data_IF_956094988398
#
_entry.id   IF_956094988398
#
_cell.length_a   1.000
_cell.length_b   1.000
_cell.length_c   1.000
_cell.angle_alpha   90.00
_cell.angle_beta   90.00
_cell.angle_gamma   90.00
#
_symmetry.space_group_name_H-M   'P 1'
#
loop_
_entity.id
_entity.type
_entity.pdbx_description
1 polymer ?
#
# COMPACT_ATOMS: atom_id res chain seq x y z
N UNK A 1 -13.59 -6.57 18.40
CA UNK A 1 -12.64 -6.52 17.50
C UNK A 1 -12.68 -6.20 16.36
N UNK A 2 -13.85 -6.34 15.31
CA UNK A 2 -14.55 -5.51 13.88
C UNK A 2 -14.70 -3.99 14.22
N UNK A 3 -15.17 -3.45 15.82
CA UNK A 3 -15.32 -2.15 15.43
C UNK A 3 -13.48 -1.83 15.92
N UNK A 4 -12.72 -2.25 16.05
CA UNK A 4 -11.27 -1.91 16.32
C UNK A 4 -10.43 -1.74 15.05
N UNK A 5 -11.02 -2.87 13.92
CA UNK A 5 -10.60 -2.73 12.59
C UNK A 5 -11.19 -2.04 11.94
N UNK A 6 -12.44 -1.35 11.75
CA UNK A 6 -13.49 -0.35 11.18
C UNK A 6 -12.71 1.31 11.76
N UNK A 7 -12.37 1.25 12.86
CA UNK A 7 -11.78 2.53 13.53
C UNK A 7 -10.12 2.57 13.15
N UNK A 8 -9.76 1.48 13.23
CA UNK A 8 -8.16 1.26 12.43
C UNK A 8 -8.23 2.15 10.91
N UNK A 9 -8.85 1.35 9.90
CA UNK A 9 -9.33 1.70 8.51
C UNK A 9 -9.78 3.44 8.51
N UNK A 10 -9.98 4.13 9.37
CA UNK A 10 -10.19 5.68 9.30
C UNK A 10 -8.70 6.39 9.34
N UNK A 11 -7.50 5.83 9.77
CA UNK A 11 -6.36 6.33 9.79
C UNK A 11 -5.82 6.29 8.23
N UNK A 12 -6.82 5.90 7.75
CA UNK A 12 -6.36 5.55 6.05
C UNK A 12 -5.46 6.04 5.17
N UNK A 13 -4.40 6.37 4.92
CA UNK A 13 -3.71 7.19 3.88
C UNK A 13 -2.98 8.57 4.81
N UNK A 14 -3.42 8.55 6.44
CA UNK A 14 -2.87 9.61 6.81
C UNK A 14 -1.43 9.10 7.89
N UNK A 15 -1.51 8.18 8.22
CA UNK A 15 -0.42 7.53 9.09
C UNK A 15 0.99 6.88 8.54
N UNK A 16 0.94 6.92 7.26
CA UNK A 16 1.99 6.12 6.72
C UNK A 16 3.31 7.03 6.94
N UNK A 17 4.31 6.17 7.64
CA UNK A 17 4.31 4.54 7.42
C UNK A 17 4.16 3.80 8.70
N UNK A 18 2.96 4.50 9.36
CA UNK A 18 2.81 4.03 10.76
C UNK A 18 1.89 2.93 10.37
N UNK A 19 1.20 1.72 10.77
CA UNK A 19 0.44 0.78 10.68
C UNK A 19 -1.04 1.42 11.28
N UNK A 20 -2.06 1.00 10.43
CA UNK A 20 -3.57 1.70 10.89
C UNK A 20 -4.31 0.59 12.07
N UNK A 21 -3.94 1.61 13.33
CA UNK A 21 -4.71 1.09 14.63
C UNK A 21 -5.89 1.66 14.70
N UNK A 22 -6.55 0.74 15.66
CA UNK A 22 -8.23 1.07 16.18
C UNK A 22 -7.95 0.06 17.41
N UNK A 23 -8.33 1.24 18.53
CA UNK A 23 -8.69 0.70 20.05
C UNK A 23 -9.45 0.91 20.52
N UNK A 24 -10.14 0.15 21.31
CA UNK A 24 -11.60 -0.11 22.55
C UNK A 24 -10.91 -0.49 23.89
N UNK A 25 -11.53 0.12 24.98
CA UNK A 25 -11.56 0.21 26.35
C UNK A 25 -12.93 -0.18 26.67
N UNK A 26 -12.83 -0.85 27.20
CA UNK A 26 -14.37 -2.04 27.36
C UNK A 26 -14.55 -2.63 29.06
N UNK A 27 -15.43 -2.43 29.69
CA UNK A 27 -15.89 -2.74 31.40
C UNK A 27 -17.26 -2.82 31.58
N UNK A 28 -17.16 -3.81 32.14
CA UNK A 28 -18.67 -4.87 32.21
C UNK A 28 -19.81 -4.69 31.25
N UNK A 29 -19.20 -5.28 29.74
CA UNK A 29 -19.37 -5.41 28.73
C UNK A 29 -19.82 -4.25 27.85
N UNK A 30 -19.30 -2.52 28.62
CA UNK A 30 -19.83 -1.40 27.96
C UNK A 30 -18.37 -0.33 27.42
N UNK A 31 -18.41 -0.40 26.07
CA UNK A 31 -17.28 0.36 25.52
C UNK A 31 -17.55 1.93 26.63
N UNK A 32 -16.02 2.50 26.85
CA UNK A 32 -15.85 3.55 27.30
C UNK A 32 -15.29 4.73 26.72
N UNK A 33 -14.29 4.31 25.80
CA UNK A 33 -14.04 5.00 24.58
C UNK A 33 -13.48 3.50 23.60
N UNK A 34 -13.15 4.54 22.54
CA UNK A 34 -12.41 3.82 21.22
C UNK A 34 -11.51 5.22 20.74
N UNK A 35 -10.98 4.76 20.21
CA UNK A 35 -10.24 5.90 19.29
C UNK A 35 -9.23 4.97 18.30
N UNK A 36 -8.72 5.57 17.40
CA UNK A 36 -7.81 5.08 16.49
C UNK A 36 -6.33 6.08 15.94
N UNK A 37 -5.23 5.60 15.43
CA UNK A 37 -4.02 6.38 14.99
C UNK A 37 -4.50 7.18 14.03
N UNK A 38 -4.84 8.43 14.02
CA UNK A 38 -5.31 9.10 13.48
C UNK A 38 -4.01 9.93 12.26
N UNK A 39 -3.04 9.92 12.73
CA UNK A 39 -1.90 10.32 11.83
C UNK A 39 -0.27 10.34 12.50
N UNK A 40 0.14 10.13 11.29
CA UNK A 40 1.55 9.96 11.55
C UNK A 40 2.10 11.25 12.46
N UNK A 41 3.23 10.67 13.17
CA UNK A 41 3.69 11.64 14.35
C UNK A 41 2.72 11.53 15.41
N UNK A 42 1.59 11.43 15.38
CA UNK A 42 0.14 11.46 16.53
C UNK A 42 0.83 10.64 17.46
N UNK A 43 -0.31 10.39 18.75
CA UNK A 43 -0.17 9.32 19.68
C UNK A 43 -1.27 8.47 18.89
N UNK A 44 -0.20 6.88 19.34
CA UNK A 44 -1.26 5.88 18.90
C UNK A 44 -2.46 5.51 19.51
N UNK A 45 -3.31 4.45 19.11
CA UNK A 45 -4.81 4.74 19.22
C UNK A 45 -5.09 3.74 20.64
N UNK A 46 -4.66 3.35 21.83
CA UNK A 46 -4.27 2.76 22.82
C UNK A 46 -4.23 4.67 23.45
N UNK A 47 -3.05 4.79 23.38
CA UNK A 47 -2.91 6.13 24.16
C UNK A 47 -4.06 6.68 24.53
N UNK A 48 -4.55 6.90 23.26
CA UNK A 48 -5.69 8.11 22.72
C UNK A 48 -7.20 7.42 23.49
N UNK A 49 -7.27 6.14 23.62
CA UNK A 49 -8.13 5.59 24.06
C UNK A 49 -8.14 5.43 25.27
N UNK A 50 -7.19 5.18 26.28
CA UNK A 50 -6.94 5.35 27.97
C UNK A 50 -6.75 7.21 28.27
N UNK A 51 -6.24 7.73 27.15
CA UNK A 51 -6.39 8.69 28.29
C UNK A 51 -8.01 9.65 27.78
N UNK A 52 -8.87 9.11 26.70
CA UNK A 52 -10.27 9.52 27.31
C UNK A 52 -10.85 8.65 28.35
N UNK A 53 -10.31 7.91 28.53
CA UNK A 53 -11.12 7.00 29.58
C UNK A 53 -10.33 7.20 31.42
N UNK A 54 -9.22 7.56 31.17
CA UNK A 54 -8.70 8.08 32.69
C UNK A 54 -9.18 6.51 33.48
N UNK A 55 -8.98 7.17 35.18
CA UNK A 55 -9.20 6.19 35.85
C UNK A 55 -9.90 5.16 36.04
N UNK A 56 -11.28 5.26 35.00
CA UNK A 56 -12.00 4.37 35.25
C UNK A 56 -11.99 2.99 34.02
N UNK A 57 -10.36 3.00 33.47
CA UNK A 57 -9.24 2.33 32.63
C UNK A 57 -8.94 1.18 34.32
N UNK A 58 -9.25 1.17 34.84
CA UNK A 58 -8.39 0.54 35.60
C UNK A 58 -9.43 -0.83 35.67
N UNK A 59 -9.04 -2.13 35.43
CA UNK A 59 -9.42 -3.51 35.85
C UNK A 59 -10.97 -3.47 34.19
N UNK A 60 -10.31 -2.72 33.19
CA UNK A 60 -10.80 -2.64 31.96
C UNK A 60 -10.74 -3.52 31.08
N UNK A 61 -11.18 -3.97 29.73
CA UNK A 61 -10.58 -4.52 28.75
C UNK A 61 -9.86 -3.65 27.33
N UNK A 62 -9.06 -4.13 27.26
CA UNK A 62 -8.59 -3.46 26.14
C UNK A 62 -8.17 -4.52 24.45
N UNK A 63 -8.96 -4.05 23.61
CA UNK A 63 -9.23 -4.37 22.20
C UNK A 63 -8.48 -3.74 21.39
N UNK A 64 -7.43 -4.31 20.45
CA UNK A 64 -6.63 -3.40 19.84
C UNK A 64 -6.40 -4.47 18.49
N UNK A 65 -6.24 -3.97 17.80
CA UNK A 65 -5.55 -4.85 15.96
C UNK A 65 -4.48 -5.28 15.56
N UNK A 66 -3.61 -4.57 16.47
CA UNK A 66 -2.45 -5.19 16.38
C UNK A 66 -1.42 -4.97 17.82
N UNK A 67 -0.63 -5.34 17.99
CA UNK A 67 0.33 -5.86 19.17
C UNK A 67 0.47 -4.37 19.67
N UNK A 68 0.15 -4.03 20.97
CA UNK A 68 0.94 -2.86 21.41
C UNK A 68 2.20 -2.60 21.45
N UNK A 69 2.54 -1.57 20.94
CA UNK A 69 4.39 -1.25 21.17
C UNK A 69 5.40 -1.33 22.12
N UNK A 70 6.56 -1.65 22.03
CA UNK A 70 7.04 -1.49 23.16
C UNK A 70 8.21 -0.18 22.99
N UNK A 71 9.69 0.31 24.35
CA UNK A 71 9.99 1.30 23.66
C UNK A 71 11.14 0.32 22.93
N UNK A 72 12.05 1.23 22.20
CA UNK A 72 13.35 0.56 21.54
C UNK A 72 13.98 1.86 20.56
N UNK A 73 15.46 1.48 21.04
CA UNK A 73 16.04 2.61 20.39
C UNK A 73 15.36 3.37 18.84
N UNK A 74 15.58 4.77 18.87
CA UNK A 74 15.21 5.41 17.80
C UNK A 74 13.38 5.60 17.57
N UNK A 75 12.90 4.75 18.48
CA UNK A 75 11.37 4.79 18.17
C UNK A 75 11.00 6.56 19.62
N UNK A 76 10.41 7.74 18.71
CA UNK A 76 9.76 8.51 18.70
C UNK A 76 8.47 8.86 19.75
N UNK A 77 8.14 8.22 19.65
CA UNK A 77 6.42 7.81 20.79
C UNK A 77 6.46 6.96 21.81
N UNK A 78 5.97 7.19 23.07
CA UNK A 78 5.88 6.39 24.61
C UNK A 78 5.29 4.88 24.03
N UNK A 79 5.77 3.87 24.81
CA UNK A 79 5.32 2.82 24.64
C UNK A 79 3.98 2.51 25.24
N UNK A 80 3.23 2.08 24.15
CA UNK A 80 2.08 1.45 24.60
C UNK A 80 1.83 0.20 25.07
N UNK A 81 2.49 -0.08 25.22
CA UNK A 81 2.77 -1.46 26.53
C UNK A 81 2.59 -0.77 28.14
N UNK A 82 3.35 0.27 28.19
CA UNK A 82 3.57 0.61 29.77
C UNK A 82 2.54 1.50 29.79
N UNK A 83 1.70 2.14 28.64
CA UNK A 83 0.33 2.91 29.37
C UNK A 83 -0.52 2.33 29.98
N UNK A 84 -0.61 0.52 28.71
CA UNK A 84 -1.65 0.08 28.85
C UNK A 84 -1.40 -0.86 30.84
N UNK A 85 -0.38 -1.21 31.10
CA UNK A 85 0.49 -1.69 32.23
C UNK A 85 -0.22 -0.55 33.34
N UNK A 86 0.59 0.50 33.25
CA UNK A 86 -0.31 2.03 34.36
C UNK A 86 -1.46 1.83 34.58
N UNK A 87 -2.21 1.86 33.20
CA UNK A 87 -3.82 2.02 32.99
C UNK A 87 -4.72 1.05 34.24
N UNK A 88 -3.32 0.04 34.39
CA UNK A 88 -4.45 -1.26 35.28
C UNK A 88 -5.07 -1.90 34.68
N UNK A 89 -5.20 -2.02 33.34
CA UNK A 89 -5.93 -2.66 32.46
C UNK A 89 -5.87 -4.39 32.62
N UNK A 90 -6.77 -4.92 32.95
CA UNK A 90 -7.24 -6.47 33.27
C UNK A 90 -6.67 -7.74 31.92
N UNK A 91 -6.94 -7.33 31.09
CA UNK A 91 -6.74 -7.78 29.54
C UNK A 91 -7.19 -7.23 28.67
N UNK A 92 -5.99 -7.64 27.70
CA UNK A 92 -5.82 -7.51 26.26
C UNK A 92 -6.07 -8.57 25.37
N UNK A 93 -7.00 -8.06 24.06
CA UNK A 93 -7.49 -8.13 23.02
C UNK A 93 -6.53 -8.11 22.06
N UNK A 94 -5.63 -9.01 21.47
CA UNK A 94 -5.07 -8.33 19.95
C UNK A 94 -5.51 -9.31 18.74
N UNK A 95 -5.51 -8.81 18.07
CA UNK A 95 -5.85 -9.92 16.38
C UNK A 95 -4.44 -9.86 16.19
N UNK A 96 -4.02 -9.29 16.25
CA UNK A 96 -2.13 -10.19 15.56
C UNK A 96 -0.97 -8.95 15.97
N UNK A 97 0.42 -10.19 16.04
CA UNK A 97 1.04 -9.38 16.34
C UNK A 97 1.65 -8.74 15.34
N UNK A 98 2.71 -7.67 15.94
CA UNK A 98 3.55 -6.48 15.03
C UNK A 98 4.64 -7.81 14.36
N UNK A 99 4.66 -7.19 12.91
CA UNK A 99 5.74 -8.27 11.95
C UNK A 99 7.25 -7.39 12.18
N UNK A 100 7.17 -6.24 13.20
CA UNK A 100 8.52 -5.64 13.65
C UNK A 100 9.25 -6.63 14.37
N UNK A 101 10.61 -6.55 14.06
CA UNK A 101 11.09 -7.67 14.75
C UNK A 101 11.92 -6.77 15.69
N UNK A 102 11.66 -5.63 16.57
CA UNK A 102 11.47 -4.89 17.64
C UNK A 102 10.67 -5.02 18.43
N UNK A 103 9.53 -5.38 17.82
CA UNK A 103 8.56 -5.19 19.03
C UNK A 103 7.28 -6.86 18.82
N UNK A 104 7.77 -7.60 17.52
CA UNK A 104 7.40 -8.96 17.81
C UNK A 104 7.29 -9.67 18.59
N UNK A 105 6.20 -10.05 19.70
CA UNK A 105 6.03 -10.70 20.68
C UNK A 105 6.48 -10.00 21.82
N UNK A 106 7.59 -9.17 21.72
CA UNK A 106 7.96 -8.23 23.35
C UNK A 106 6.88 -7.78 23.92
N UNK A 107 5.72 -7.17 23.17
CA UNK A 107 4.75 -6.51 23.69
C UNK A 107 3.85 -7.53 24.55
N UNK A 108 3.36 -8.16 23.66
CA UNK A 108 2.68 -9.50 24.43
C UNK A 108 3.24 -10.33 25.91
N UNK A 109 4.48 -10.09 25.75
CA UNK A 109 5.35 -10.89 26.74
C UNK A 109 5.54 -9.90 28.29
N UNK A 110 5.54 -8.69 28.26
CA UNK A 110 5.68 -7.60 28.89
C UNK A 110 4.31 -7.11 29.67
N UNK A 111 3.64 -7.50 28.90
CA UNK A 111 1.92 -7.78 29.65
C UNK A 111 2.13 -9.06 30.30
N UNK A 112 1.87 -10.03 29.82
CA UNK A 112 1.53 -11.45 30.75
C UNK A 112 2.91 -11.17 31.58
N UNK A 113 3.92 -10.70 31.93
CA UNK A 113 4.91 -10.39 33.09
C UNK A 113 4.08 -9.14 33.88
N UNK A 114 3.56 -8.48 33.81
CA UNK A 114 3.10 -7.29 34.13
C UNK A 114 1.38 -7.98 35.07
N UNK A 115 1.12 -9.06 34.69
CA UNK A 115 0.14 -10.12 35.06
C UNK A 115 -1.17 -9.84 34.28
N UNK A 116 -1.14 -9.23 33.60
CA UNK A 116 -2.44 -8.88 32.13
C UNK A 116 -2.94 -9.88 31.35
N UNK A 117 -3.85 -10.28 31.39
CA UNK A 117 -4.60 -11.42 30.59
C UNK A 117 -4.12 -11.23 28.99
N UNK A 118 -3.29 -11.70 28.18
CA UNK A 118 -3.43 -11.73 26.63
C UNK A 118 -4.34 -12.71 26.06
N UNK A 119 -5.45 -12.32 25.28
CA UNK A 119 -5.63 -13.36 24.19
C UNK A 119 -5.33 -12.38 22.67
N UNK A 120 -4.65 -13.62 22.16
CA UNK A 120 -3.75 -13.23 20.56
C UNK A 120 -4.88 -13.72 19.50
N UNK A 121 -4.90 -13.71 18.68
CA UNK A 121 -5.39 -14.27 17.24
C UNK A 121 -7.11 -14.02 16.59
N UNK A 122 -7.34 -12.56 17.20
CA UNK A 122 -8.73 -12.79 17.07
C UNK A 122 -8.76 -11.88 15.99
N UNK A 123 -9.47 -12.47 14.85
CA UNK A 123 -9.46 -11.73 13.39
C UNK A 123 -7.90 -11.24 12.99
N UNK A 124 -7.44 -12.25 13.09
CA UNK A 124 -5.97 -11.90 12.62
C UNK A 124 -5.63 -11.78 10.97
N UNK A 125 -6.29 -12.19 10.67
CA UNK A 125 -6.36 -12.91 8.91
C UNK A 125 -6.68 -11.11 8.21
N UNK A 126 -7.63 -10.81 8.81
CA UNK A 126 -8.34 -9.39 8.74
C UNK A 126 -7.36 -8.52 9.11
N UNK A 127 -7.05 -8.38 10.12
CA UNK A 127 -6.08 -7.16 11.11
C UNK A 127 -4.58 -7.37 9.71
N UNK A 128 -4.41 -8.30 9.74
CA UNK A 128 -3.07 -8.88 8.71
C UNK A 128 -3.27 -8.19 7.41
N UNK A 129 -4.30 -8.56 6.77
CA UNK A 129 -4.88 -7.82 5.13
C UNK A 129 -4.95 -6.38 5.37
N UNK A 130 -5.73 -5.88 6.71
CA UNK A 130 -5.64 -3.86 6.82
C UNK A 130 -4.61 -3.64 6.75
N UNK A 131 -3.32 -3.93 7.23
CA UNK A 131 -2.33 -3.33 7.50
C UNK A 131 -0.93 -3.98 6.51
N UNK A 132 -1.40 -4.42 5.50
CA UNK A 132 -0.61 -5.40 4.43
C UNK A 132 0.45 -4.86 3.85
N UNK A 133 0.37 -3.44 3.64
CA UNK A 133 1.33 -2.31 3.54
C UNK A 133 2.50 -2.51 4.29
N UNK A 134 1.91 -1.86 5.48
CA UNK A 134 2.51 -1.89 6.68
C UNK A 134 3.96 -3.15 7.16
N UNK A 135 3.09 -4.31 7.03
CA UNK A 135 3.60 -5.72 7.03
C UNK A 135 5.00 -6.03 6.36
N UNK A 136 4.14 -5.64 5.03
CA UNK A 136 5.25 -5.75 3.84
C UNK A 136 6.78 -5.26 4.33
N UNK A 137 6.12 -4.01 4.16
CA UNK A 137 7.32 -2.21 4.40
C UNK A 137 8.42 -2.47 5.28
N UNK A 138 7.81 -2.78 6.43
CA UNK A 138 8.59 -3.20 7.95
C UNK A 138 9.72 -4.29 7.54
N UNK A 139 8.90 -5.31 6.93
CA UNK A 139 9.84 -6.65 7.04
C UNK A 139 11.04 -6.35 5.61
N UNK A 140 10.10 -6.03 4.79
CA UNK A 140 11.03 -5.83 3.53
C UNK A 140 11.96 -4.50 3.05
N UNK A 141 11.17 -3.75 3.92
CA UNK A 141 12.21 -2.19 3.32
C UNK A 141 11.83 -1.63 1.64
N UNK A 142 11.25 -2.72 1.19
CA UNK A 142 10.88 -1.74 -0.14
C UNK A 142 9.28 -1.55 -0.20
N UNK A 143 8.73 -0.42 -1.06
CA UNK A 143 7.43 -0.29 -1.54
C UNK A 143 6.12 -1.37 -1.55
N UNK A 144 5.57 -1.75 -0.55
CA UNK A 144 4.17 -2.25 -1.23
C UNK A 144 3.78 -2.02 -2.83
N UNK A 145 3.77 -2.78 -3.63
CA UNK A 145 3.54 -2.52 -5.33
C UNK A 145 2.09 -2.89 -5.80
N UNK A 146 1.31 -2.20 -5.73
CA UNK A 146 -0.11 -2.26 -6.33
C UNK A 146 0.02 -1.81 -7.60
N UNK A 147 -0.32 -3.01 -8.49
CA UNK A 147 -1.02 -2.68 -10.01
C UNK A 147 -2.28 -2.73 -10.44
N UNK A 148 -2.21 -1.32 -11.10
CA UNK A 148 -4.00 -0.77 -11.39
C UNK A 148 -3.93 -0.77 -12.54
N UNK A 149 -4.83 -1.23 -13.04
CA UNK A 149 -5.41 -0.91 -14.68
C UNK A 149 -6.54 -0.90 -14.69
N UNK A 150 -7.33 -0.11 -15.78
CA UNK A 150 -8.32 -0.49 -16.17
C UNK A 150 -8.79 -0.22 -17.52
N UNK A 151 -8.96 -1.73 -18.24
CA UNK A 151 -9.43 -2.06 -19.46
C UNK A 151 -10.83 -2.22 -19.94
N UNK A 152 -11.08 -2.49 -20.94
CA UNK A 152 -12.00 -3.00 -21.49
C UNK A 152 -12.36 -4.74 -21.33
N UNK A 153 -13.32 -5.26 -21.66
CA UNK A 153 -13.61 -7.17 -21.63
C UNK A 153 -12.57 -7.72 -22.08
N UNK A 154 -12.00 -7.71 -23.24
CA UNK A 154 -10.99 -7.94 -24.17
C UNK A 154 -9.78 -7.27 -24.18
N UNK A 155 -9.21 -6.55 -22.77
CA UNK A 155 -7.98 -6.30 -21.80
C UNK A 155 -7.41 -5.37 -22.77
N UNK A 156 -8.19 -4.10 -23.39
CA UNK A 156 -7.28 -3.32 -24.22
C UNK A 156 -7.79 -2.25 -23.12
N UNK A 157 -6.38 -1.02 -22.95
CA UNK A 157 -6.29 0.23 -22.41
C UNK A 157 -6.07 1.70 -23.43
N UNK A 158 -5.97 1.54 -24.33
CA UNK A 158 -6.44 2.41 -24.99
C UNK A 158 -6.65 1.76 -26.99
N UNK A 159 -7.07 2.31 -27.71
CA UNK A 159 -7.35 2.00 -28.83
C UNK A 159 -6.35 1.81 -29.61
N UNK A 160 -6.53 1.84 -31.33
CA UNK A 160 -5.19 1.82 -32.17
C UNK A 160 -4.63 3.30 -32.10
N UNK A 161 -5.57 4.33 -32.47
CA UNK A 161 -5.32 5.54 -31.87
C UNK A 161 -4.91 5.66 -30.60
N UNK A 162 -4.45 5.17 -30.03
CA UNK A 162 -3.90 5.76 -28.87
C UNK A 162 -5.03 6.34 -27.44
N UNK A 163 -6.22 6.25 -27.90
CA UNK A 163 -7.26 7.20 -27.36
C UNK A 163 -7.25 6.50 -26.46
N UNK A 164 -7.62 6.66 -24.49
CA UNK A 164 -7.76 5.75 -23.41
C UNK A 164 -8.57 6.25 -22.90
N UNK A 165 -9.51 7.47 -23.03
CA UNK A 165 -10.60 8.23 -22.33
C UNK A 165 -11.82 7.83 -23.03
N UNK A 166 -13.11 7.57 -21.85
CA UNK A 166 -12.83 7.28 -20.79
C UNK A 166 -13.14 5.67 -21.41
N UNK A 167 -12.35 4.63 -20.24
CA UNK A 167 -12.75 2.97 -20.35
C UNK A 167 -13.76 2.88 -19.45
N UNK A 168 -12.88 3.30 -17.91
CA UNK A 168 -14.10 3.05 -17.14
C UNK A 168 -14.97 3.99 -16.75
N UNK A 169 -16.22 3.65 -15.94
CA UNK A 169 -17.17 4.75 -15.39
C UNK A 169 -16.66 6.05 -14.29
N UNK A 170 -17.86 6.98 -14.12
CA UNK A 170 -17.68 7.71 -13.09
C UNK A 170 -16.53 6.95 -11.57
N UNK A 171 -17.88 6.01 -11.11
CA UNK A 171 -17.68 5.67 -9.88
C UNK A 171 -16.42 4.69 -9.69
N UNK A 172 -15.53 4.40 -10.70
CA UNK A 172 -13.75 3.44 -10.88
C UNK A 172 -13.43 3.94 -11.03
N UNK A 173 -13.69 5.88 -11.66
CA UNK A 173 -12.48 6.62 -11.20
C UNK A 173 -12.20 7.65 -9.96
N UNK A 174 -13.84 7.83 -9.02
CA UNK A 174 -13.48 8.57 -7.75
C UNK A 174 -12.84 7.05 -6.92
N UNK A 175 -12.68 5.82 -7.33
CA UNK A 175 -12.09 4.68 -6.47
C UNK A 175 -10.88 4.74 -6.64
N UNK A 176 -10.19 5.25 -7.66
CA UNK A 176 -8.51 5.37 -8.48
C UNK A 176 -8.40 6.95 -7.73
N UNK A 177 -9.19 7.62 -7.17
CA UNK A 177 -8.77 8.88 -6.48
C UNK A 177 -8.32 8.02 -5.18
N UNK A 178 -9.01 7.05 -4.19
CA UNK A 178 -9.22 6.40 -3.09
C UNK A 178 -7.88 5.96 -3.00
N UNK A 179 -7.53 4.85 -4.18
CA UNK A 179 -6.54 3.96 -4.35
C UNK A 179 -5.17 5.09 -4.30
N UNK A 180 -5.49 6.37 -4.98
CA UNK A 180 -4.30 7.50 -4.97
C UNK A 180 -4.42 8.04 -3.45
N UNK A 181 -5.26 8.43 -2.87
CA UNK A 181 -4.92 9.10 -1.43
C UNK A 181 -4.51 7.78 -0.33
N UNK A 182 -4.56 6.60 -0.51
CA UNK A 182 -4.42 5.74 0.49
C UNK A 182 -2.88 5.15 -0.19
N UNK A 183 -2.10 5.05 -1.26
CA UNK A 183 -0.76 4.67 -1.36
C UNK A 183 0.35 6.06 -1.29
N UNK A 184 1.46 5.92 -1.34
CA UNK A 184 2.48 6.68 -0.64
C UNK A 184 2.95 7.43 -2.53
N UNK A 185 2.80 6.40 -3.06
CA UNK A 185 3.56 7.05 -4.17
C UNK A 185 2.49 6.40 -5.56
N UNK A 186 2.43 7.00 -6.56
CA UNK A 186 1.65 6.52 -7.72
C UNK A 186 2.76 6.36 -9.03
N UNK A 187 2.89 6.18 -10.20
CA UNK A 187 4.05 5.75 -10.95
C UNK A 187 3.37 5.10 -12.14
N UNK A 188 3.46 6.26 -13.45
CA UNK A 188 3.38 5.84 -14.82
C UNK A 188 4.56 5.90 -15.58
N UNK A 189 4.34 5.30 -16.82
CA UNK A 189 5.76 5.34 -17.51
C UNK A 189 5.41 6.95 -18.77
N UNK A 190 6.57 7.07 -19.17
CA UNK A 190 6.79 8.20 -20.54
C UNK A 190 5.75 8.17 -21.04
N UNK A 191 5.15 7.13 -21.85
CA UNK A 191 4.33 7.23 -22.87
C UNK A 191 3.11 7.46 -22.24
N UNK A 192 2.17 7.17 -20.33
CA UNK A 192 1.52 7.49 -20.68
C UNK A 192 1.38 9.12 -20.54
N UNK A 193 2.07 9.49 -20.06
CA UNK A 193 2.23 10.81 -19.55
C UNK A 193 2.50 11.62 -20.94
N UNK A 194 2.66 11.17 -22.22
CA UNK A 194 3.03 11.67 -23.58
C UNK A 194 1.50 11.75 -24.00
N UNK A 195 0.61 10.69 -24.04
CA UNK A 195 -0.16 10.60 -24.27
C UNK A 195 -1.83 11.05 -23.73
N UNK A 196 -1.89 10.80 -22.54
CA UNK A 196 -2.78 10.92 -21.49
C UNK A 196 -2.69 12.74 -20.80
N UNK A 197 -1.69 12.75 -20.39
CA UNK A 197 -1.18 14.24 -19.86
C UNK A 197 -2.14 14.34 -18.37
N UNK A 198 -2.11 12.81 -17.35
CA UNK A 198 -2.68 13.19 -16.19
C UNK A 198 -1.57 13.97 -15.14
N UNK A 199 -2.54 14.67 -14.55
CA UNK A 199 -1.97 15.25 -13.20
C UNK A 199 -1.58 14.11 -12.23
N UNK A 200 -2.08 13.21 -12.03
CA UNK A 200 -1.79 12.09 -11.01
C UNK A 200 -1.97 12.32 -9.43
N UNK A 201 -3.15 13.40 -9.03
CA UNK A 201 -3.31 14.09 -7.87
C UNK A 201 -4.80 13.07 -7.42
N UNK A 202 -4.67 13.72 -6.77
CA UNK A 202 -6.22 13.28 -5.96
C UNK A 202 -7.40 14.29 -5.45
N UNK A 203 -8.06 14.30 -6.47
CA UNK A 203 -9.35 15.63 -6.40
C UNK A 203 -10.39 15.35 -6.22
N UNK A 204 -10.97 14.18 -6.45
CA UNK A 204 -12.39 13.78 -6.31
C UNK A 204 -12.66 13.15 -4.84
N UNK A 205 -11.80 13.35 -3.96
CA UNK A 205 -11.87 12.89 -2.72
C UNK A 205 -10.38 13.71 -1.66
N UNK A 206 -11.16 13.86 -0.46
CA UNK A 206 -10.12 14.63 0.61
C UNK A 206 -8.92 14.10 0.76
N UNK A 207 -7.32 14.51 0.99
CA UNK A 207 -6.67 13.63 1.43
C UNK A 207 -5.08 13.89 0.79
N UNK A 208 -4.25 13.16 1.61
CA UNK A 208 -2.69 13.69 0.62
C UNK A 208 -2.84 13.32 -0.17
N UNK A 209 -1.56 14.34 -1.07
CA UNK A 209 -1.57 13.73 -2.82
C UNK A 209 -0.24 12.63 -2.27
N UNK A 210 -0.17 11.89 -3.05
CA UNK A 210 0.91 10.92 -3.55
C UNK A 210 2.34 11.45 -4.07
N UNK A 211 3.20 11.28 -3.59
CA UNK A 211 4.35 11.09 -4.91
C UNK A 211 4.69 10.71 -5.96
N UNK A 212 4.35 11.75 -6.95
CA UNK A 212 4.32 11.18 -8.48
C UNK A 212 5.56 10.67 -8.85
N UNK A 213 5.73 9.53 -9.68
CA UNK A 213 6.97 9.23 -10.38
C UNK A 213 6.49 8.92 -11.64
N UNK A 214 7.36 9.65 -12.71
CA UNK A 214 7.60 9.29 -13.74
C UNK A 214 8.81 8.46 -14.38
N UNK A 215 8.81 7.25 -15.01
CA UNK A 215 9.62 6.16 -15.76
C UNK A 215 9.83 7.09 -16.98
N UNK A 216 10.99 7.91 -17.30
CA UNK A 216 11.15 8.17 -18.87
C UNK A 216 12.81 8.24 -18.97
N UNK A 217 13.15 6.75 -19.32
CA UNK A 217 13.99 6.29 -19.59
C UNK A 217 15.17 7.66 -20.33
N UNK A 218 14.79 8.42 -21.26
CA UNK A 218 15.72 9.25 -22.08
C UNK A 218 15.53 10.70 -21.63
N UNK A 219 14.30 11.24 -21.44
CA UNK A 219 13.82 12.41 -21.07
C UNK A 219 12.95 12.80 -22.07
N UNK A 220 11.77 11.90 -22.52
CA UNK A 220 11.20 12.38 -23.81
C UNK A 220 9.86 12.66 -23.20
N UNK A 221 9.34 13.16 -21.74
CA UNK A 221 8.39 13.71 -21.23
C UNK A 221 8.61 15.44 -21.94
N UNK A 222 7.28 15.97 -22.42
CA UNK A 222 7.41 17.53 -22.72
C UNK A 222 7.99 17.84 -21.43
N UNK A 223 8.35 19.27 -20.95
CA UNK A 223 8.57 20.27 -19.96
C UNK A 223 7.34 20.43 -19.39
N UNK A 224 6.21 20.91 -20.63
CA UNK A 224 4.73 21.72 -20.41
C UNK A 224 3.75 20.50 -19.87
N UNK A 225 4.28 19.11 -19.42
CA UNK A 225 3.11 18.21 -19.01
C UNK A 225 2.65 18.35 -17.75
N UNK A 226 1.45 18.38 -17.65
CA UNK A 226 0.83 18.57 -16.28
C UNK A 226 1.12 17.94 -15.09
N UNK A 227 1.77 16.62 -14.96
CA UNK A 227 1.87 15.76 -14.04
C UNK A 227 3.58 16.83 -13.57
N UNK A 228 4.24 17.83 -14.05
CA UNK A 228 5.28 18.42 -13.06
C UNK A 228 4.59 19.96 -12.77
N UNK A 229 3.42 19.96 -12.97
CA UNK A 229 2.79 21.01 -12.41
C UNK A 229 2.80 20.82 -10.55
N UNK A 230 3.24 22.13 -10.14
CA UNK A 230 3.27 22.03 -8.32
C UNK A 230 2.46 21.94 -7.15
N UNK A 231 1.62 21.04 -7.92
CA UNK A 231 0.55 20.84 -6.91
C UNK A 231 1.03 19.67 -6.03
N UNK A 232 1.84 18.51 -6.26
CA UNK A 232 2.34 17.21 -5.66
C UNK A 232 3.95 17.34 -5.80
N UNK A 233 4.47 16.75 -5.08
CA UNK A 233 5.97 15.84 -5.42
C UNK A 233 6.08 15.44 -6.65
N UNK A 234 6.89 15.54 -7.68
CA UNK A 234 7.10 14.67 -8.60
C UNK A 234 8.60 14.30 -8.95
N UNK A 235 8.95 13.16 -8.98
CA UNK A 235 9.99 11.87 -9.29
C UNK A 235 10.35 11.67 -10.33
N UNK A 236 11.33 12.25 -11.52
CA UNK A 236 11.67 11.54 -12.58
C UNK A 236 12.46 10.48 -12.75
N UNK A 237 12.26 9.25 -12.56
CA UNK A 237 13.96 8.22 -12.34
C UNK A 237 14.20 7.69 -14.09
N UNK A 238 15.27 8.14 -14.34
CA UNK A 238 15.42 8.13 -15.79
C UNK A 238 16.98 6.91 -15.84
N UNK A 239 17.34 7.12 -17.29
CA UNK A 239 18.50 6.69 -17.50
C UNK A 239 19.45 7.61 -17.55
N UNK A 240 19.26 8.25 -19.31
CA UNK A 240 20.14 8.86 -20.02
C UNK A 240 18.81 10.23 -20.06
N UNK A 241 18.93 10.82 -19.69
CA UNK A 241 18.46 12.73 -19.59
C UNK A 241 19.57 13.46 -19.92
N UNK A 242 19.00 13.98 -20.84
CA UNK A 242 19.86 15.53 -21.64
C UNK A 242 19.86 16.43 -20.18
N UNK A 243 21.05 16.95 -20.26
CA UNK A 243 21.34 17.99 -18.64
C UNK A 243 20.56 18.94 -18.67
N UNK A 244 20.46 19.57 -19.74
CA UNK A 244 19.57 20.92 -20.04
C UNK A 244 18.08 21.09 -19.61
N UNK A 245 17.37 19.05 -19.77
CA UNK A 245 16.49 18.94 -19.49
C UNK A 245 16.09 18.70 -17.95
N UNK A 246 17.27 18.21 -17.74
CA UNK A 246 17.23 17.76 -16.15
C UNK A 246 17.26 19.41 -15.44
N UNK A 247 18.27 19.77 -15.92
CA UNK A 247 18.20 21.18 -15.26
C UNK A 247 16.58 21.71 -14.98
N UNK A 248 16.24 22.18 -16.21
CA UNK A 248 14.89 22.87 -16.37
C UNK A 248 13.40 21.71 -15.68
N UNK A 249 13.86 20.86 -15.35
CA UNK A 249 12.86 19.79 -14.22
C UNK A 249 13.42 20.04 -13.09
N UNK A 250 14.85 20.08 -12.51
CA UNK A 250 15.00 20.91 -11.39
C UNK A 250 14.47 21.85 -10.67
N UNK A 251 14.65 22.83 -11.96
CA UNK A 251 14.12 24.47 -11.76
C UNK A 251 12.03 24.95 -11.62
N UNK A 252 11.75 23.23 -12.49
CA UNK A 252 10.35 23.05 -11.62
C UNK A 252 10.21 22.79 -10.48
N UNK A 253 10.88 22.21 -9.57
CA UNK A 253 10.70 21.51 -8.33
C UNK A 253 10.87 20.07 -8.64
N UNK A 254 11.06 19.37 -9.76
CA UNK A 254 10.66 18.22 -10.18
C UNK A 254 12.08 17.61 -9.60
N UNK A 255 12.26 16.25 -9.08
CA UNK A 255 13.34 15.71 -8.80
C UNK A 255 13.65 14.80 -9.71
N UNK A 256 14.97 14.60 -9.93
CA UNK A 256 15.63 13.57 -11.49
C UNK A 256 16.27 12.77 -10.85
N UNK A 257 16.11 11.46 -10.92
CA UNK A 257 16.83 10.37 -10.31
C UNK A 257 17.44 9.51 -11.47
N UNK A 258 18.60 9.69 -11.42
CA UNK A 258 19.57 8.68 -12.33
C UNK A 258 19.69 7.90 -11.97
N UNK A 259 18.95 6.38 -12.59
CA UNK A 259 18.85 5.00 -12.37
C UNK A 259 19.98 4.28 -13.14
N UNK A 260 20.66 3.18 -13.07
CA UNK A 260 21.38 2.24 -13.69
C UNK A 260 20.23 1.51 -14.69
N UNK A 261 20.84 0.96 -15.91
CA UNK A 261 19.61 0.40 -17.31
C UNK A 261 19.74 -0.46 -16.71
N UNK A 262 18.67 -1.24 -16.72
CA UNK A 262 18.43 -2.75 -16.76
C UNK A 262 16.86 -3.29 -18.11
N UNK A 263 17.93 -3.80 -19.03
CA UNK A 263 16.36 -4.38 -20.15
C UNK A 263 16.24 -3.09 -20.82
N UNK A 264 16.98 -2.06 -21.03
CA UNK A 264 16.42 -0.56 -22.02
C UNK A 264 15.81 -0.03 -21.25
N UNK A 265 15.66 0.19 -20.17
CA UNK A 265 15.13 0.84 -18.97
C UNK A 265 15.61 1.07 -17.43
N UNK A 266 15.12 2.12 -16.76
CA UNK A 266 15.65 2.22 -15.36
C UNK A 266 15.18 0.99 -15.03
N UNK A 267 16.60 0.72 -13.64
CA UNK A 267 16.29 -0.39 -13.32
C UNK A 267 14.91 -0.51 -11.56
N UNK A 268 14.11 -0.94 -11.64
CA UNK A 268 12.67 -0.93 -10.95
C UNK A 268 13.14 -1.59 -9.81
N UNK A 269 13.91 -2.71 -9.51
CA UNK A 269 14.80 -2.73 -8.02
C UNK A 269 15.21 -1.77 -7.27
N UNK A 270 15.78 -1.16 -7.62
CA UNK A 270 17.07 0.02 -7.57
C UNK A 270 16.28 1.22 -6.94
N UNK A 271 15.00 1.61 -7.72
CA UNK A 271 14.25 2.40 -7.86
C UNK A 271 12.87 2.07 -6.24
N UNK A 272 12.87 0.97 -5.95
CA UNK A 272 11.64 0.37 -4.98
C UNK A 272 12.69 0.45 -4.10
N UNK A 273 13.86 0.07 -3.96
CA UNK A 273 15.09 -0.11 -3.14
C UNK A 273 15.22 1.61 -2.01
N UNK A 274 15.45 2.65 -2.83
CA UNK A 274 15.93 3.87 -2.75
C UNK A 274 14.47 4.66 -2.16
N UNK A 275 13.21 4.24 -2.90
CA UNK A 275 11.98 4.45 -2.29
C UNK A 275 11.68 4.07 -0.57
N UNK A 276 11.90 2.62 -0.33
CA UNK A 276 11.85 2.17 0.44
C UNK A 276 12.87 2.75 1.76
N UNK A 277 14.13 2.81 1.48
CA UNK A 277 14.97 3.99 2.18
C UNK A 277 14.36 5.40 2.23
N UNK A 278 13.44 5.93 2.07
CA UNK A 278 13.29 7.40 1.94
C UNK A 278 11.76 7.27 2.45
N UNK A 279 11.81 5.85 3.01
CA UNK A 279 10.53 5.83 3.98
C UNK A 279 8.51 5.73 3.23
N UNK A 280 8.71 5.71 1.52
CA UNK A 280 7.73 5.58 0.27
C UNK A 280 7.19 3.89 0.92
N UNK A 281 6.54 3.49 1.87
CA UNK A 281 6.06 2.56 1.97
C UNK A 281 4.92 1.42 0.94
N UNK A 282 4.74 2.67 0.13
CA UNK A 282 3.79 1.92 -0.95
C UNK A 282 4.00 2.80 -2.49
N UNK A 283 3.74 1.93 -3.55
CA UNK A 283 3.55 2.21 -4.58
C UNK A 283 2.35 1.35 -5.66
N UNK A 284 1.58 2.97 -6.00
CA UNK A 284 0.59 2.65 -6.97
C UNK A 284 1.18 2.38 -7.94
N UNK A 285 0.99 1.21 -8.97
CA UNK A 285 1.61 1.38 -10.65
C UNK A 285 0.31 1.91 -11.35
N UNK A 286 0.04 2.67 -12.19
CA UNK A 286 -0.94 2.76 -13.23
C UNK A 286 -0.42 2.93 -14.33
N UNK A 287 0.99 2.75 -14.55
CA UNK A 287 1.09 2.95 -16.06
C UNK A 287 0.52 2.09 -17.43
N UNK A 288 0.95 2.59 -18.58
CA UNK A 288 0.52 1.57 -19.50
C UNK A 288 1.67 0.15 -19.42
N UNK A 289 1.18 -0.89 -20.70
CA UNK A 289 1.08 -2.30 -20.53
C UNK A 289 2.87 -2.42 -20.83
N UNK A 290 3.73 -2.09 -21.09
CA UNK A 290 5.02 -2.37 -20.98
C UNK A 290 5.16 -1.98 -19.32
N UNK A 291 4.86 -0.72 -18.53
CA UNK A 291 5.29 -0.97 -17.66
C UNK A 291 4.78 -1.80 -16.70
N UNK A 292 3.53 -2.40 -16.85
CA UNK A 292 3.17 -3.66 -16.44
C UNK A 292 3.54 -4.50 -16.48
N UNK A 293 3.74 -4.90 -17.73
CA UNK A 293 4.88 -6.19 -17.81
C UNK A 293 6.22 -6.38 -16.99
N UNK A 294 6.97 -4.56 -16.90
CA UNK A 294 8.22 -4.58 -16.05
C UNK A 294 7.92 -5.00 -14.81
N UNK A 295 7.05 -4.80 -14.25
CA UNK A 295 6.71 -4.96 -12.99
C UNK A 295 6.29 -6.33 -12.68
N UNK A 296 5.68 -7.10 -13.48
CA UNK A 296 5.08 -8.85 -13.17
C UNK A 296 6.17 -9.46 -13.31
N UNK A 297 7.10 -9.21 -14.57
CA UNK A 297 7.88 -10.47 -14.81
C UNK A 297 9.24 -10.19 -14.18
N UNK A 298 9.16 -8.86 -13.32
CA UNK A 298 10.41 -8.74 -12.08
C UNK A 298 9.88 -9.49 -11.21
N UNK A 299 8.67 -10.38 -10.56
CA UNK A 299 8.41 -10.11 -9.62
C UNK A 299 8.14 -9.29 -8.99
N UNK A 300 7.91 -8.36 -8.83
CA UNK A 300 8.05 -6.64 -8.26
C UNK A 300 6.27 -6.44 -7.56
N UNK A 301 5.23 -6.83 -7.93
CA UNK A 301 3.92 -6.73 -8.00
C UNK A 301 3.65 -7.63 -6.85
N UNK A 302 2.87 -7.05 -5.41
CA UNK A 302 2.59 -7.59 -4.59
C UNK A 302 0.54 -7.85 -4.81
N UNK A 303 0.13 -7.14 -5.39
CA UNK A 303 -1.17 -7.08 -5.73
C UNK A 303 -1.68 -6.22 -6.62
N UNK A 304 -2.72 -6.86 -7.24
CA UNK A 304 -3.28 -6.04 -8.61
C UNK A 304 -4.39 -5.56 -8.56
N UNK A 305 -5.37 -4.58 -9.04
CA UNK A 305 -6.48 -3.98 -8.83
C UNK A 305 -6.99 -3.73 -10.40
N UNK A 306 -7.67 -4.51 -10.74
CA UNK A 306 -7.67 -4.44 -12.25
C UNK A 306 -9.43 -3.90 -12.36
N UNK A 307 -9.41 -2.79 -13.40
CA UNK A 307 -11.21 -2.88 -13.60
C UNK A 307 -11.41 -3.14 -15.05
N UNK A 308 -12.43 -4.13 -14.71
CA UNK A 308 -13.27 -4.27 -16.62
C UNK A 308 -14.23 -3.08 -17.04
N UNK A 309 -14.17 -2.54 -18.00
CA UNK A 309 -15.65 -1.95 -18.54
C UNK A 309 -16.10 -2.85 -19.02
N UNK A 310 -17.37 -2.38 -19.17
CA UNK A 310 -18.41 -3.41 -20.20
C UNK A 310 -18.01 -2.84 -21.32
N UNK A 311 -17.21 -2.97 -21.90
CA UNK A 311 -17.00 -2.28 -23.91
C UNK A 311 -16.08 -3.62 -24.59
N UNK A 312 -15.93 -3.49 -25.40
CA UNK A 312 -15.25 -4.61 -26.37
C UNK A 312 -14.76 -3.27 -27.28
N UNK A 313 -13.10 -3.40 -27.00
CA UNK A 313 -12.65 -1.97 -28.19
C UNK A 313 -11.91 -3.27 -29.53
N UNK A 314 -11.58 -4.23 -29.57
CA UNK A 314 -10.78 -4.86 -30.75
C UNK A 314 -9.46 -4.24 -30.70
N UNK A 315 -9.28 -4.62 -32.21
CA UNK A 315 -7.90 -4.17 -32.54
C UNK A 315 -7.07 -4.90 -32.51
N UNK A 316 -5.83 -5.41 -33.58
CA UNK A 316 -4.69 -5.60 -33.15
C UNK A 316 -3.37 -5.02 -32.75
N UNK A 317 -3.51 -3.51 -33.02
CA UNK A 317 -2.69 -2.49 -32.60
C UNK A 317 -3.18 -1.61 -31.65
N UNK A 318 -4.33 -2.06 -30.79
CA UNK A 318 -4.60 -1.28 -29.55
C UNK A 318 -4.33 -2.02 -28.55
N UNK A 319 -3.61 -1.23 -27.86
CA UNK A 319 -2.89 -1.24 -26.38
C UNK A 319 -3.26 -1.95 -25.54
N UNK A 320 -2.39 -3.53 -25.21
CA UNK A 320 -2.94 -4.31 -24.35
C UNK A 320 -2.77 -4.22 -22.82
N UNK A 321 -3.60 -3.90 -22.21
CA UNK A 321 -3.45 -4.11 -20.82
C UNK A 321 -2.17 -4.31 -19.70
N UNK A 322 -1.65 -5.88 -20.39
CA UNK A 322 -0.02 -6.38 -20.16
C UNK A 322 0.45 -6.24 -21.72
N UNK A 323 1.62 -6.12 -21.73
CA UNK A 323 2.36 -5.99 -22.91
C UNK A 323 3.56 -6.38 -23.03
N UNK A 324 4.89 -6.40 -23.12
CA UNK A 324 6.03 -7.07 -23.40
C UNK A 324 6.13 -8.27 -23.87
N UNK A 325 7.46 -9.22 -23.84
CA UNK A 325 7.24 -10.60 -24.52
C UNK A 325 6.92 -11.64 -24.41
N UNK A 326 5.57 -11.38 -22.90
CA UNK A 326 4.71 -12.85 -22.06
C UNK A 326 5.04 -13.67 -21.62
N UNK A 327 4.53 -14.20 -21.37
CA UNK A 327 4.72 -15.98 -20.85
C UNK A 327 4.92 -16.95 -22.27
N UNK A 328 5.45 -17.64 -22.35
CA UNK A 328 5.61 -18.32 -23.66
C UNK A 328 4.58 -19.67 -23.50
N UNK A 329 4.17 -20.03 -22.38
CA UNK A 329 3.44 -21.18 -22.22
C UNK A 329 2.23 -21.08 -20.98
N UNK A 330 1.17 -21.01 -20.96
CA UNK A 330 -0.05 -20.67 -20.35
C UNK A 330 0.10 -21.50 -18.90
N UNK A 331 1.23 -22.95 -19.30
CA UNK A 331 1.40 -23.38 -18.10
C UNK A 331 2.63 -22.50 -16.72
N UNK A 332 3.33 -21.89 -17.89
CA UNK A 332 4.16 -20.77 -16.99
C UNK A 332 3.53 -19.88 -16.70
N UNK A 333 2.40 -19.12 -16.87
CA UNK A 333 1.82 -18.13 -16.88
C UNK A 333 1.52 -17.75 -15.05
N UNK A 334 2.21 -16.59 -15.02
CA UNK A 334 1.90 -16.23 -13.63
C UNK A 334 0.76 -16.21 -13.20
N UNK A 335 -0.01 -16.74 -11.95
CA UNK A 335 -1.05 -17.17 -11.25
C UNK A 335 -1.28 -15.96 -10.40
N UNK A 336 -2.43 -15.69 -9.93
CA UNK A 336 -3.40 -14.63 -9.19
C UNK A 336 -4.07 -15.49 -7.90
N UNK A 337 -3.52 -15.65 -6.45
CA UNK A 337 -4.31 -16.30 -5.34
C UNK A 337 -5.50 -15.15 -4.63
N UNK A 338 -6.33 -15.78 -3.94
CA UNK A 338 -6.92 -14.84 -3.31
C UNK A 338 -7.99 -13.75 -3.85
N UNK A 339 -8.25 -14.34 -5.30
CA UNK A 339 -9.13 -13.47 -6.02
C UNK A 339 -10.80 -12.53 -5.33
N UNK A 340 -10.88 -11.59 -5.61
CA UNK A 340 -12.02 -10.95 -5.18
C UNK A 340 -12.28 -10.17 -6.39
N UNK A 341 -14.28 -10.24 -6.63
CA UNK A 341 -14.69 -9.85 -7.42
C UNK A 341 -15.89 -8.50 -7.30
N UNK A 342 -15.90 -7.35 -7.45
CA UNK A 342 -16.83 -6.47 -6.80
C UNK A 342 -17.00 -5.83 -8.01
N UNK A 343 -18.80 -4.83 -8.30
CA UNK A 343 -18.85 -4.35 -9.18
C UNK A 343 -18.81 -3.04 -8.33
N UNK A 344 -18.38 -1.67 -9.66
CA UNK A 344 -18.24 -0.69 -8.63
C UNK A 344 -18.86 0.01 -10.30
N UNK A 345 -19.75 0.35 -9.72
CA UNK A 345 -21.24 1.19 -10.67
C UNK A 345 -21.26 -0.13 -12.05
N UNK A 346 -21.11 0.56 -13.18
CA UNK A 346 -20.89 -1.26 -14.42
C UNK A 346 -19.84 -1.62 -14.39
N UNK A 347 -18.53 -0.91 -14.09
CA UNK A 347 -17.60 -2.09 -13.89
C UNK A 347 -17.20 -2.82 -13.12
N UNK A 348 -16.32 -3.88 -13.37
CA UNK A 348 -15.97 -4.80 -12.42
C UNK A 348 -14.77 -5.12 -12.07
N UNK A 349 -14.51 -4.80 -10.74
CA UNK A 349 -13.50 -4.49 -10.37
C UNK A 349 -12.79 -6.11 -9.29
N UNK A 350 -11.41 -6.63 -10.00
CA UNK A 350 -11.03 -7.51 -9.46
C UNK A 350 -9.38 -7.11 -8.49
N UNK A 351 -9.58 -7.83 -7.68
CA UNK A 351 -8.47 -7.75 -6.85
C UNK A 351 -7.67 -8.97 -6.36
N UNK A 352 -6.43 -8.76 -6.79
CA UNK A 352 -5.61 -10.66 -5.83
C UNK A 352 -4.25 -10.68 -5.96
N UNK A 353 -3.47 -11.77 -5.91
CA UNK A 353 -2.29 -11.16 -4.99
C UNK A 353 -1.54 -12.29 -6.32
N UNK A 354 -0.29 -11.74 -7.54
CA UNK A 354 0.05 -12.90 -7.98
C UNK A 354 1.40 -13.23 -6.72
N UNK A 355 1.52 -14.80 -7.54
CA UNK A 355 1.58 -16.22 -7.05
C UNK A 355 3.38 -15.88 -7.88
N UNK A 356 4.63 -16.00 -7.19
CA UNK A 356 5.88 -15.80 -7.91
C UNK A 356 6.38 -17.37 -7.38
N UNK A 357 7.22 -17.72 -8.43
CA UNK A 357 8.12 -19.23 -7.80
C UNK A 357 9.13 -19.17 -6.89
N UNK A 358 8.95 -19.46 -6.07
CA UNK A 358 9.69 -19.51 -4.54
C UNK A 358 8.94 -19.05 -3.22
N UNK A 359 7.93 -18.45 -3.79
CA UNK A 359 7.24 -17.63 -2.68
C UNK A 359 6.12 -18.79 -1.72
N UNK A 360 5.87 -19.60 -2.75
CA UNK A 360 5.01 -20.55 -2.41
C UNK A 360 5.32 -21.38 -1.47
N UNK A 361 6.84 -21.66 -1.42
CA UNK A 361 7.20 -22.87 -0.50
C UNK A 361 7.37 -22.44 1.17
N UNK A 362 8.01 -21.10 0.95
CA UNK A 362 8.04 -20.19 2.39
C UNK A 362 6.86 -20.26 2.96
N UNK A 363 5.67 -19.96 2.56
CA UNK A 363 4.41 -20.03 3.32
C UNK A 363 3.77 -21.19 3.71
N UNK A 364 4.10 -22.42 2.75
CA UNK A 364 4.21 -23.64 3.40
C UNK A 364 4.71 -24.21 4.54
N UNK A 365 6.21 -24.29 4.35
CA UNK A 365 6.95 -23.94 5.48
C UNK A 365 6.59 -23.44 6.76
N UNK A 366 6.41 -21.79 7.26
CA UNK A 366 6.00 -21.67 8.02
C UNK A 366 4.63 -22.00 8.59
N UNK A 367 4.07 -21.82 7.67
CA UNK A 367 2.40 -22.79 7.94
C UNK A 367 2.25 -24.21 8.73
N UNK A 368 3.36 -24.96 8.50
CA UNK A 368 3.62 -26.03 9.37
C UNK A 368 4.54 -26.40 10.12
N UNK A 369 5.50 -25.24 10.51
CA UNK A 369 5.69 -24.90 11.90
C UNK A 369 5.32 -24.24 12.89
N UNK A 370 3.71 -23.57 12.88
CA UNK A 370 2.95 -22.99 13.64
C UNK A 370 2.40 -24.20 13.89
N UNK A 371 2.19 -24.91 13.25
CA UNK A 371 1.36 -26.41 14.21
C UNK A 371 1.63 -27.37 14.53
N UNK A 372 3.46 -27.10 15.04
CA UNK A 372 3.32 -28.55 15.75
C UNK A 372 4.21 -27.66 17.43
N UNK A 373 3.69 -27.23 17.68
CA UNK A 373 3.74 -26.81 19.17
C UNK A 373 2.12 -26.24 19.79
N UNK A 374 1.69 -27.16 19.63
CA UNK A 374 0.22 -27.11 21.12
C UNK A 374 0.39 -28.70 21.55
#
# INVERSE_FOLDING_TARGET
MRRALALAKRGEGYTRPNPLVGALVVKDGEILAEAYHERFGGPHAEILALARVGEKAKGAELYVNLEPCVDFPGKKTPSCTEAVIQARIKKVVIATRDPNPQVCGRGVAKLREAGIEVVEGVLAEEAQKLNEVFFHWITKRTPFVVLRLAMTLDGKIASYTKKSRWITAPEARKLVHELRRRYAAVLVGANTVIHDDPELTVREVPGPQPLRIVLDTDGRVPLSARVFSGEAKTLVATVDMPPEKEEALRGKGVEVLRLPERDGHPDLRRLLAILGAREVDSLLVEGGGEVAWSFLSQGLVNKIVFFYAPLILGGRDAVPAVAGTGFPDPAQALRVRDLSVEWVGQDLMVVGYPVYEGTARLETEEAKDSGKGA
#
